data_IF_390562370670
#
_entry.id   IF_390562370670
#
_cell.length_a   1.000
_cell.length_b   1.000
_cell.length_c   1.000
_cell.angle_alpha   90.00
_cell.angle_beta   90.00
_cell.angle_gamma   90.00
#
_symmetry.space_group_name_H-M   'P 1'
#
loop_
_entity.id
_entity.type
_entity.pdbx_description
1 polymer ?
#
# COMPACT_ATOMS: atom_id res chain seq x y z
N UNK A 1 -22.18 26.13 -77.44
CA UNK A 1 -21.11 26.52 -76.30
C UNK A 1 -20.82 25.15 -75.62
N UNK A 2 -19.81 24.45 -75.33
CA UNK A 2 -19.23 23.56 -74.65
C UNK A 2 -18.21 24.79 -73.67
N UNK A 3 -19.07 24.31 -72.70
CA UNK A 3 -18.52 25.03 -71.19
C UNK A 3 -17.05 24.02 -70.98
N UNK A 4 -15.88 24.03 -70.93
CA UNK A 4 -14.77 23.34 -70.47
C UNK A 4 -14.78 23.73 -68.79
N UNK A 5 -14.96 22.48 -67.93
CA UNK A 5 -14.38 22.34 -66.52
C UNK A 5 -12.89 22.26 -66.18
N UNK A 6 -12.37 23.31 -65.87
CA UNK A 6 -10.86 23.83 -65.31
C UNK A 6 -10.58 22.45 -64.62
N UNK A 7 -9.59 21.75 -64.14
CA UNK A 7 -9.29 21.07 -63.26
C UNK A 7 -8.13 22.00 -62.32
N UNK A 8 -8.80 22.01 -60.91
CA UNK A 8 -8.21 22.79 -59.80
C UNK A 8 -6.49 21.69 -59.16
N UNK A 9 -5.99 22.26 -58.91
CA UNK A 9 -4.47 21.04 -58.70
C UNK A 9 -4.13 20.26 -57.45
N UNK A 10 -3.44 19.39 -58.02
CA UNK A 10 -3.55 18.15 -56.52
C UNK A 10 -2.51 18.83 -55.22
N UNK A 11 -2.09 20.26 -55.56
CA UNK A 11 -1.31 21.14 -54.63
C UNK A 11 -1.15 20.54 -53.04
N UNK A 12 -3.01 20.76 -52.83
CA UNK A 12 -2.87 20.39 -51.13
C UNK A 12 -2.68 18.92 -50.42
N UNK A 13 -2.92 17.65 -51.40
CA UNK A 13 -2.38 16.35 -50.60
C UNK A 13 -1.04 16.58 -50.55
N UNK A 14 0.52 16.87 -51.54
CA UNK A 14 1.10 17.24 -51.25
C UNK A 14 2.02 17.23 -50.23
N UNK A 15 1.32 18.71 -49.36
CA UNK A 15 1.47 19.18 -48.33
C UNK A 15 1.14 18.77 -46.82
N UNK A 16 -0.11 17.37 -46.67
CA UNK A 16 -0.22 16.21 -45.84
C UNK A 16 0.86 15.52 -45.67
N UNK A 17 1.25 15.15 -47.24
CA UNK A 17 2.17 13.73 -47.19
C UNK A 17 3.14 14.41 -46.52
N UNK A 18 4.29 15.67 -46.75
CA UNK A 18 5.13 16.36 -46.21
C UNK A 18 4.95 16.00 -44.87
N UNK A 19 3.86 16.54 -43.96
CA UNK A 19 3.60 16.76 -42.55
C UNK A 19 3.93 15.63 -42.40
N UNK A 20 3.20 14.38 -42.28
CA UNK A 20 3.18 12.80 -41.93
C UNK A 20 4.54 12.75 -41.86
N UNK A 21 5.06 12.41 -42.77
CA UNK A 21 6.62 12.22 -42.71
C UNK A 21 7.22 12.99 -41.86
N UNK A 22 7.56 14.00 -41.75
CA UNK A 22 8.20 14.76 -40.58
C UNK A 22 7.93 14.71 -39.49
N UNK A 23 6.48 14.50 -39.19
CA UNK A 23 6.46 14.03 -37.72
C UNK A 23 6.72 12.31 -37.43
N UNK A 24 6.80 11.09 -38.58
CA UNK A 24 7.03 10.19 -38.64
C UNK A 24 8.49 10.10 -38.41
N UNK A 25 9.47 10.82 -38.60
CA UNK A 25 10.95 11.14 -38.70
C UNK A 25 11.33 11.44 -37.07
N UNK A 26 10.42 12.45 -36.46
CA UNK A 26 11.02 12.88 -35.96
C UNK A 26 10.42 12.48 -34.52
N UNK A 27 9.35 11.03 -34.12
CA UNK A 27 9.24 10.22 -33.61
C UNK A 27 10.29 8.79 -33.48
N UNK A 28 10.56 8.58 -34.51
CA UNK A 28 11.45 7.39 -34.75
C UNK A 28 13.17 8.45 -34.31
N UNK A 29 13.46 9.53 -34.68
CA UNK A 29 15.07 10.43 -34.46
C UNK A 29 14.93 10.36 -32.67
N UNK A 30 13.76 11.11 -31.75
CA UNK A 30 13.57 10.81 -30.53
C UNK A 30 13.50 9.62 -29.74
N UNK A 31 12.87 8.51 -30.84
CA UNK A 31 13.00 7.31 -29.95
C UNK A 31 13.97 6.88 -29.69
N UNK A 32 15.21 7.14 -30.85
CA UNK A 32 16.65 6.48 -31.00
C UNK A 32 17.73 6.90 -30.56
N UNK A 33 17.22 8.87 -29.81
CA UNK A 33 18.20 9.64 -28.88
C UNK A 33 17.99 8.57 -27.72
N UNK A 34 16.34 8.63 -27.21
CA UNK A 34 16.35 8.19 -26.20
C UNK A 34 16.51 7.00 -25.80
N UNK A 35 16.97 5.73 -26.75
CA UNK A 35 17.30 4.57 -26.86
C UNK A 35 18.69 4.38 -26.46
N UNK A 36 19.70 5.59 -27.19
CA UNK A 36 20.94 5.39 -27.11
C UNK A 36 21.63 6.59 -26.17
N UNK A 37 21.04 6.77 -25.25
CA UNK A 37 21.70 7.32 -24.43
C UNK A 37 21.42 6.99 -23.10
N UNK A 38 22.15 5.58 -23.12
CA UNK A 38 22.85 5.35 -22.30
C UNK A 38 23.98 5.93 -21.29
N UNK A 39 23.09 6.36 -20.08
CA UNK A 39 24.33 7.08 -19.10
C UNK A 39 25.11 6.09 -18.82
N UNK A 40 26.65 6.64 -19.63
CA UNK A 40 27.86 5.71 -19.12
C UNK A 40 27.80 5.95 -17.10
N UNK A 41 27.97 5.56 -16.93
CA UNK A 41 28.44 5.58 -14.88
C UNK A 41 29.78 7.13 -15.08
N UNK A 42 29.67 7.69 -14.89
CA UNK A 42 30.73 8.79 -14.40
C UNK A 42 31.17 8.30 -13.39
N UNK A 43 32.78 7.89 -13.51
CA UNK A 43 32.95 7.50 -12.33
C UNK A 43 34.05 8.61 -11.39
N UNK A 44 33.39 8.44 -10.18
CA UNK A 44 33.37 9.30 -8.90
C UNK A 44 34.98 8.70 -8.99
N UNK A 45 36.06 8.83 -9.00
CA UNK A 45 37.28 8.79 -8.24
C UNK A 45 37.12 9.35 -7.15
N UNK A 46 37.27 8.48 -5.88
CA UNK A 46 37.23 9.43 -4.73
C UNK A 46 38.30 8.47 -4.77
N UNK A 47 39.26 9.93 -4.05
CA UNK A 47 40.50 10.33 -3.65
C UNK A 47 40.94 8.89 -2.15
N UNK A 48 41.72 8.51 -1.51
CA UNK A 48 42.10 7.71 -0.87
C UNK A 48 42.76 8.51 0.20
N UNK A 49 41.46 8.77 1.19
CA UNK A 49 42.01 9.02 2.50
C UNK A 49 42.32 8.14 3.34
N UNK A 50 43.78 7.88 3.86
CA UNK A 50 44.28 7.41 5.04
C UNK A 50 43.55 6.64 5.69
N UNK A 51 43.22 5.35 5.53
CA UNK A 51 42.73 4.47 7.22
C UNK A 51 44.03 4.52 8.03
N UNK A 52 43.00 4.73 9.07
CA UNK A 52 43.49 4.73 10.67
C UNK A 52 43.31 3.37 11.25
N UNK A 53 44.56 2.50 11.40
CA UNK A 53 44.38 0.97 11.93
C UNK A 53 43.37 1.27 13.01
N UNK A 54 42.21 0.69 13.38
CA UNK A 54 41.57 0.28 14.33
C UNK A 54 41.93 -1.19 14.84
N UNK A 55 42.28 -1.52 15.81
CA UNK A 55 42.82 -2.98 16.10
C UNK A 55 41.54 -3.88 16.20
N UNK A 56 41.63 -4.78 15.49
CA UNK A 56 40.72 -6.14 15.58
C UNK A 56 40.69 -6.32 17.04
N UNK A 57 39.49 -6.30 17.52
CA UNK A 57 38.70 -7.02 18.62
C UNK A 57 38.42 -8.61 17.85
N UNK A 58 39.16 -9.54 18.34
CA UNK A 58 38.16 -11.09 17.53
C UNK A 58 37.35 -11.64 18.68
N UNK A 59 36.35 -10.82 18.27
CA UNK A 59 35.21 -11.78 19.16
C UNK A 59 34.81 -12.94 18.77
N UNK A 60 35.25 -14.53 19.83
CA UNK A 60 35.19 -15.67 19.75
C UNK A 60 33.77 -15.87 19.22
N UNK A 61 33.17 -16.36 18.56
CA UNK A 61 32.17 -16.36 18.19
C UNK A 61 31.38 -18.12 18.75
N UNK A 62 30.89 -18.12 19.57
CA UNK A 62 30.69 -19.82 20.19
C UNK A 62 29.68 -19.97 19.30
N UNK A 63 30.60 -21.51 18.96
CA UNK A 63 30.12 -22.34 17.96
C UNK A 63 28.83 -23.33 18.22
N UNK A 64 28.52 -23.16 19.36
CA UNK A 64 27.31 -24.05 20.10
C UNK A 64 25.74 -23.55 19.74
N UNK A 65 25.43 -23.45 18.76
CA UNK A 65 23.64 -23.02 18.60
C UNK A 65 22.97 -23.17 17.67
N UNK A 66 23.54 -24.31 16.82
CA UNK A 66 22.61 -25.14 15.47
C UNK A 66 21.22 -25.26 15.62
N UNK A 67 20.69 -23.80 16.16
CA UNK A 67 19.28 -24.20 16.60
C UNK A 67 18.36 -24.24 15.25
N UNK A 68 18.24 -25.56 15.03
CA UNK A 68 17.71 -26.75 13.75
C UNK A 68 16.45 -25.74 13.33
N UNK A 69 16.12 -24.84 12.59
CA UNK A 69 15.31 -24.55 11.70
C UNK A 69 14.71 -25.48 10.39
N UNK A 70 13.94 -26.45 11.03
CA UNK A 70 13.13 -27.43 10.46
C UNK A 70 12.66 -26.83 9.55
N UNK A 71 12.70 -26.17 8.22
CA UNK A 71 12.75 -26.03 7.16
C UNK A 71 11.83 -27.47 6.93
N UNK A 72 10.57 -27.97 7.33
CA UNK A 72 10.35 -28.92 7.49
C UNK A 72 9.20 -29.15 5.75
N UNK A 73 10.17 -29.95 5.12
CA UNK A 73 9.83 -30.35 3.82
C UNK A 73 8.57 -31.57 4.61
N UNK A 74 7.54 -31.03 4.70
CA UNK A 74 6.06 -31.52 4.87
C UNK A 74 6.24 -32.55 3.55
N UNK A 75 6.09 -34.19 3.89
CA UNK A 75 5.33 -34.71 3.05
C UNK A 75 3.87 -34.57 3.05
N UNK A 76 3.05 -34.59 2.19
CA UNK A 76 1.66 -34.40 1.28
C UNK A 76 0.60 -35.08 2.37
N UNK A 77 0.66 -35.50 3.72
CA UNK A 77 -0.29 -35.91 4.72
C UNK A 77 -1.34 -34.76 4.38
N UNK A 78 -2.41 -35.15 3.54
CA UNK A 78 -3.87 -34.30 3.78
C UNK A 78 -4.28 -33.81 5.69
N UNK A 79 -4.04 -32.66 5.33
CA UNK A 79 -4.34 -31.74 6.73
C UNK A 79 -5.55 -32.64 7.65
N UNK A 80 -5.41 -33.23 8.96
CA UNK A 80 -6.31 -33.39 9.57
C UNK A 80 -7.56 -32.54 9.71
N UNK A 81 -7.33 -31.29 9.97
CA UNK A 81 -8.71 -30.24 9.65
C UNK A 81 -8.18 -29.05 8.10
N UNK A 82 -9.57 -28.72 8.12
CA UNK A 82 -9.21 -27.51 7.43
C UNK A 82 -8.72 -25.99 7.61
N UNK A 83 -7.85 -25.77 7.05
CA UNK A 83 -7.42 -23.98 7.29
C UNK A 83 -8.31 -23.14 7.36
N UNK A 84 -8.08 -22.16 8.00
CA UNK A 84 -8.38 -21.37 8.70
C UNK A 84 -7.47 -19.82 8.23
N UNK A 85 -7.01 -19.16 6.97
CA UNK A 85 -6.06 -18.45 6.64
C UNK A 85 -6.88 -17.48 6.98
N UNK A 86 -5.74 -16.40 7.49
CA UNK A 86 -5.85 -15.51 8.35
C UNK A 86 -5.07 -14.35 7.60
N UNK A 87 -5.34 -13.21 6.72
CA UNK A 87 -4.28 -12.83 5.59
C UNK A 87 -4.38 -11.21 6.49
N UNK A 88 -3.80 -10.62 7.13
CA UNK A 88 -3.39 -9.32 8.28
C UNK A 88 -2.37 -8.61 7.48
N UNK A 89 -2.40 -7.69 6.55
CA UNK A 89 -1.59 -6.89 5.91
C UNK A 89 -1.37 -5.58 7.09
N UNK A 90 -0.02 -4.44 6.58
CA UNK A 90 -0.29 -3.40 7.21
C UNK A 90 -1.23 -2.44 5.88
N UNK A 91 -2.11 -2.04 6.97
CA UNK A 91 -3.08 -0.88 5.60
C UNK A 91 -2.97 -0.75 3.88
N UNK A 92 -3.15 -0.97 3.00
CA UNK A 92 -2.96 -0.71 1.69
C UNK A 92 -2.26 -1.08 0.70
N UNK A 93 -2.66 -1.74 -0.08
CA UNK A 93 -2.24 -2.35 -1.29
C UNK A 93 -2.03 -3.48 -1.34
N UNK A 94 -0.75 -4.63 -0.51
CA UNK A 94 -0.93 -6.06 -0.56
C UNK A 94 -2.70 -6.54 -0.38
N UNK A 95 -3.39 -5.89 0.98
CA UNK A 95 -4.66 -5.88 1.16
C UNK A 95 -5.66 -6.04 0.22
N UNK A 96 -5.58 -5.02 -0.17
CA UNK A 96 -6.59 -4.31 -1.79
C UNK A 96 -6.15 -5.17 -3.05
N UNK A 97 -5.06 -5.39 -3.06
CA UNK A 97 -4.75 -6.14 -4.43
C UNK A 97 -5.04 -7.24 -4.03
N UNK A 98 -5.09 -8.23 -3.24
CA UNK A 98 -5.72 -9.27 -2.35
C UNK A 98 -6.98 -9.91 -3.04
N UNK A 99 -7.79 -8.61 -1.79
CA UNK A 99 -9.45 -8.40 -1.83
C UNK A 99 -9.78 -8.18 -3.17
N UNK A 100 -9.63 -7.20 -4.07
CA UNK A 100 -9.66 -7.57 -5.26
C UNK A 100 -9.70 -8.57 -6.31
N UNK A 101 -8.38 -9.43 -6.04
CA UNK A 101 -8.34 -10.34 -6.83
C UNK A 101 -9.56 -11.87 -6.58
N UNK A 102 -9.01 -12.09 -4.96
CA UNK A 102 -9.96 -12.84 -4.18
C UNK A 102 -11.72 -12.84 -4.58
N UNK A 103 -11.67 -11.65 -5.25
CA UNK A 103 -13.12 -11.71 -5.98
C UNK A 103 -13.35 -11.48 -7.32
N UNK A 104 -12.73 -11.73 -7.91
CA UNK A 104 -12.67 -11.83 -9.28
C UNK A 104 -13.41 -13.25 -9.91
N UNK A 105 -14.58 -13.19 -10.65
CA UNK A 105 -15.16 -14.41 -11.03
C UNK A 105 -14.33 -15.76 -11.35
N UNK A 106 -12.90 -15.43 -11.82
CA UNK A 106 -11.53 -16.28 -12.24
C UNK A 106 -11.15 -16.98 -11.04
N UNK A 107 -11.29 -16.23 -9.87
CA UNK A 107 -10.53 -16.77 -8.66
C UNK A 107 -11.26 -17.16 -8.08
N UNK A 108 -12.69 -17.08 -7.87
CA UNK A 108 -13.96 -17.30 -7.32
C UNK A 108 -13.66 -19.10 -7.85
N UNK A 109 -14.09 -19.47 -9.11
CA UNK A 109 -13.60 -20.74 -9.52
C UNK A 109 -12.76 -20.97 -8.95
N UNK A 110 -11.47 -20.89 -9.25
CA UNK A 110 -10.09 -21.88 -8.77
C UNK A 110 -9.90 -21.94 -7.52
N UNK A 111 -10.77 -21.01 -6.68
CA UNK A 111 -10.51 -21.30 -5.13
C UNK A 111 -11.76 -22.27 -4.62
N UNK A 112 -12.98 -22.25 -5.28
CA UNK A 112 -14.07 -23.55 -5.38
C UNK A 112 -13.03 -25.12 -5.88
N UNK A 113 -12.27 -25.12 -6.79
CA UNK A 113 -11.53 -26.01 -7.60
C UNK A 113 -10.63 -26.37 -6.09
N UNK A 114 -10.05 -25.30 -5.38
CA UNK A 114 -8.90 -25.78 -4.15
C UNK A 114 -9.43 -25.94 -3.05
N UNK A 115 -10.63 -26.28 -3.35
CA UNK A 115 -11.77 -25.83 -1.87
C UNK A 115 -11.39 -24.86 -0.52
N UNK A 116 -11.34 -23.50 -1.18
CA UNK A 116 -11.75 -22.68 -0.48
C UNK A 116 -12.84 -21.48 -0.53
N UNK A 117 -12.86 -21.25 0.61
CA UNK A 117 -13.81 -20.26 0.50
C UNK A 117 -13.52 -18.58 1.25
N UNK A 118 -13.81 -17.54 -0.05
CA UNK A 118 -13.80 -16.89 0.33
C UNK A 118 -14.55 -15.98 1.52
N UNK A 119 -13.95 -15.05 2.66
CA UNK A 119 -14.96 -14.78 3.50
C UNK A 119 -14.19 -13.22 3.67
N UNK A 120 -13.34 -12.46 2.86
CA UNK A 120 -12.97 -11.22 3.21
C UNK A 120 -13.37 -10.14 3.17
N UNK A 121 -13.44 -8.93 2.59
CA UNK A 121 -13.97 -7.56 2.57
C UNK A 121 -14.00 -7.28 1.04
N UNK A 122 -14.77 -7.15 0.27
CA UNK A 122 -14.79 -7.09 -0.86
C UNK A 122 -14.73 -5.58 -1.35
N UNK A 123 -13.42 -5.20 -2.28
CA UNK A 123 -13.04 -4.49 -2.87
C UNK A 123 -13.94 -3.16 -3.43
N UNK A 124 -15.20 -3.01 -2.98
CA UNK A 124 -16.13 -1.93 -4.33
C UNK A 124 -15.25 -0.82 -4.70
N UNK A 125 -14.49 -0.30 -4.06
CA UNK A 125 -13.80 0.73 -4.55
C UNK A 125 -13.56 0.87 -6.34
N UNK A 126 -13.90 1.69 -7.16
CA UNK A 126 -13.35 1.48 -8.15
C UNK A 126 -11.86 1.72 -8.24
N UNK A 127 -11.28 0.76 -8.84
CA UNK A 127 -9.65 0.64 -8.47
C UNK A 127 -8.93 0.84 -9.92
N UNK A 128 -8.08 1.24 -9.92
CA UNK A 128 -7.45 1.62 -11.61
C UNK A 128 -5.63 0.88 -11.79
N UNK A 129 -5.97 -0.18 -12.41
CA UNK A 129 -4.76 -1.19 -12.89
C UNK A 129 -3.67 -0.26 -13.26
N UNK A 130 -2.52 -0.99 -13.28
CA UNK A 130 -0.93 -0.16 -13.77
C UNK A 130 -1.49 0.47 -15.21
N UNK A 131 -2.47 -0.14 -15.87
CA UNK A 131 -2.49 0.30 -17.19
C UNK A 131 -3.58 1.29 -17.73
N UNK A 132 -4.14 1.82 -16.69
CA UNK A 132 -5.08 3.15 -16.49
C UNK A 132 -6.29 2.72 -16.28
N UNK A 133 -6.95 1.41 -16.70
CA UNK A 133 -8.49 1.23 -16.56
C UNK A 133 -9.17 0.44 -14.92
N UNK A 134 -10.18 0.97 -15.29
CA UNK A 134 -11.05 0.75 -14.51
C UNK A 134 -11.63 -1.05 -14.02
N UNK A 135 -10.87 -1.20 -12.70
CA UNK A 135 -12.00 -2.12 -12.65
C UNK A 135 -13.14 -2.07 -12.06
N UNK A 136 -14.34 -2.71 -12.65
CA UNK A 136 -15.47 -2.87 -12.04
C UNK A 136 -15.69 -4.25 -11.35
N UNK A 137 -16.71 -3.95 -10.33
CA UNK A 137 -16.68 -5.03 -8.93
C UNK A 137 -17.81 -6.33 -9.88
N UNK A 138 -17.78 -7.37 -9.58
CA UNK A 138 -18.47 -8.01 -9.98
C UNK A 138 -19.97 -8.06 -10.03
N UNK A 139 -21.30 -7.44 -10.68
CA UNK A 139 -22.24 -7.37 -10.73
C UNK A 139 -23.35 -8.63 -9.84
N UNK A 140 -22.79 -9.86 -9.87
CA UNK A 140 -23.51 -10.57 -8.61
C UNK A 140 -22.41 -11.94 -8.30
N UNK A 141 -22.23 -12.39 -6.81
CA UNK A 141 -21.69 -13.25 -6.44
C UNK A 141 -22.69 -14.46 -6.63
N UNK A 142 -21.79 -15.92 -6.31
CA UNK A 142 -22.96 -17.18 -5.96
C UNK A 142 -23.36 -17.10 -4.93
N UNK A 143 -24.54 -17.97 -4.86
CA UNK A 143 -25.15 -17.94 -3.15
C UNK A 143 -24.00 -18.17 -1.98
N UNK A 144 -23.21 -18.92 -1.51
CA UNK A 144 -22.33 -19.04 -1.01
C UNK A 144 -21.69 -17.85 -0.30
N UNK A 145 -20.72 -17.39 -1.36
CA UNK A 145 -20.52 -16.50 -1.00
C UNK A 145 -21.32 -14.91 -0.70
N UNK A 146 -22.12 -14.81 -0.59
CA UNK A 146 -23.44 -13.98 -0.99
C UNK A 146 -23.83 -14.18 1.11
N UNK A 147 -23.77 -15.49 1.28
CA UNK A 147 -24.17 -15.68 2.62
C UNK A 147 -22.85 -15.71 4.05
N UNK A 148 -21.61 -16.29 3.10
CA UNK A 148 -20.45 -15.60 3.82
C UNK A 148 -20.08 -14.15 4.43
N UNK A 149 -20.48 -13.34 3.48
CA UNK A 149 -20.64 -11.91 2.92
C UNK A 149 -21.75 -11.48 4.33
N UNK A 150 -22.22 -12.09 3.89
CA UNK A 150 -23.87 -11.19 5.11
C UNK A 150 -23.07 -12.17 6.64
N UNK A 151 -22.37 -12.85 6.79
CA UNK A 151 -22.36 -13.47 8.05
C UNK A 151 -20.75 -12.37 8.34
N UNK A 152 -19.88 -12.13 7.41
CA UNK A 152 -18.68 -11.77 8.37
C UNK A 152 -19.04 -10.03 7.41
N UNK A 153 -19.73 -9.69 6.15
CA UNK A 153 -19.77 -8.19 6.56
C UNK A 153 -20.91 -7.61 7.14
N UNK A 154 -21.83 -7.78 8.08
CA UNK A 154 -22.52 -6.69 8.82
C UNK A 154 -21.86 -6.00 9.55
N UNK A 155 -22.16 -4.71 9.71
CA UNK A 155 -21.44 -4.10 10.86
C UNK A 155 -21.11 -4.15 11.97
N UNK A 156 -22.65 -5.14 12.55
CA UNK A 156 -22.14 -5.98 13.86
C UNK A 156 -21.31 -7.49 13.31
N UNK A 157 -20.98 -8.17 12.34
CA UNK A 157 -19.74 -9.12 12.97
C UNK A 157 -17.88 -8.03 12.61
N UNK A 158 -18.33 -6.98 11.54
CA UNK A 158 -17.30 -6.34 12.04
C UNK A 158 -17.43 -5.32 13.30
N UNK A 159 -17.91 -5.29 13.63
CA UNK A 159 -18.10 -4.98 15.18
C UNK A 159 -17.49 -5.87 16.02
N UNK A 160 -18.13 -7.19 15.77
CA UNK A 160 -18.10 -8.18 16.51
C UNK A 160 -16.77 -8.55 16.57
N UNK A 161 -15.92 -8.95 15.22
CA UNK A 161 -14.12 -8.93 15.42
C UNK A 161 -13.50 -7.76 15.89
N UNK A 162 -14.09 -7.06 15.77
CA UNK A 162 -13.23 -5.20 16.40
C UNK A 162 -13.77 -5.55 18.25
N UNK A 163 -14.99 -6.12 18.65
CA UNK A 163 -14.82 -6.15 20.01
C UNK A 163 -14.43 -7.34 20.61
N UNK A 164 -14.59 -8.41 19.95
CA UNK A 164 -13.58 -9.76 20.14
C UNK A 164 -12.76 -9.46 20.99
N UNK A 165 -12.29 -8.69 21.61
CA UNK A 165 -11.08 -8.82 22.92
C UNK A 165 -10.83 -10.03 23.84
N UNK A 166 -9.78 -10.11 24.50
CA UNK A 166 -9.46 -11.02 25.46
C UNK A 166 -10.55 -11.02 26.43
N UNK A 167 -11.18 -10.10 26.93
CA UNK A 167 -11.88 -9.79 27.77
C UNK A 167 -13.61 -10.35 27.40
N UNK A 168 -13.44 -10.58 25.79
CA UNK A 168 -15.02 -10.84 25.30
C UNK A 168 -14.52 -12.16 24.88
N UNK A 169 -14.21 -13.31 25.47
CA UNK A 169 -13.90 -14.90 24.18
C UNK A 169 -15.08 -15.53 24.04
N UNK A 170 -16.64 -15.30 24.27
CA UNK A 170 -17.52 -15.52 23.62
C UNK A 170 -17.54 -15.44 22.62
N UNK A 171 -17.01 -13.94 22.20
CA UNK A 171 -17.80 -13.39 20.46
C UNK A 171 -16.57 -14.42 19.78
N UNK A 172 -15.09 -14.99 19.75
CA UNK A 172 -14.64 -15.68 19.29
C UNK A 172 -15.13 -16.94 18.63
N UNK A 173 -15.69 -17.58 20.21
CA UNK A 173 -16.73 -19.00 19.67
C UNK A 173 -17.70 -18.98 19.51
N UNK A 174 -18.55 -18.12 19.38
CA UNK A 174 -19.45 -17.65 18.59
C UNK A 174 -19.60 -17.21 16.44
N UNK A 175 -18.24 -16.84 16.38
CA UNK A 175 -17.82 -16.46 14.80
C UNK A 175 -17.17 -17.55 14.48
N UNK A 176 -16.99 -18.69 15.62
CA UNK A 176 -16.33 -19.97 15.02
C UNK A 176 -17.31 -20.68 14.50
N UNK A 177 -18.16 -20.67 15.64
CA UNK A 177 -19.84 -21.19 14.98
C UNK A 177 -20.16 -20.99 14.03
N UNK A 178 -20.57 -19.70 13.85
CA UNK A 178 -21.32 -19.30 12.18
C UNK A 178 -20.07 -19.34 11.15
N UNK A 179 -19.01 -19.55 11.18
CA UNK A 179 -17.58 -19.95 10.53
C UNK A 179 -18.10 -21.49 10.01
N UNK A 180 -18.06 -22.62 11.51
CA UNK A 180 -17.94 -23.73 10.66
C UNK A 180 -19.64 -24.11 10.33
N UNK A 181 -20.85 -23.74 10.82
CA UNK A 181 -22.39 -24.00 9.83
C UNK A 181 -22.14 -23.62 8.53
N UNK A 182 -21.31 -22.81 8.35
CA UNK A 182 -21.60 -22.27 6.74
C UNK A 182 -20.13 -22.35 5.87
N UNK A 183 -19.20 -23.00 6.16
CA UNK A 183 -17.76 -23.36 5.70
C UNK A 183 -18.07 -25.09 5.59
N UNK A 184 -18.38 -25.54 6.75
CA UNK A 184 -18.29 -27.17 7.02
C UNK A 184 -16.80 -27.17 7.04
N UNK A 185 -16.17 -28.30 5.79
CA UNK A 185 -15.36 -28.97 6.15
C UNK A 185 -14.04 -28.24 4.69
N UNK A 186 -14.63 -27.07 4.49
CA UNK A 186 -14.26 -26.00 3.24
C UNK A 186 -12.98 -25.33 4.29
N UNK A 187 -11.91 -24.94 3.70
CA UNK A 187 -10.68 -24.26 3.47
C UNK A 187 -11.36 -22.90 3.50
N UNK A 188 -10.94 -21.54 4.33
CA UNK A 188 -11.31 -20.42 4.63
C UNK A 188 -10.09 -19.09 4.64
N UNK A 189 -10.20 -18.31 3.37
CA UNK A 189 -9.60 -17.14 3.80
C UNK A 189 -10.77 -15.97 4.16
N UNK A 190 -10.02 -15.25 5.23
CA UNK A 190 -10.46 -14.01 5.66
C UNK A 190 -9.22 -13.12 5.32
N UNK A 191 -9.65 -11.97 4.81
CA UNK A 191 -8.69 -11.04 4.63
C UNK A 191 -9.48 -9.41 4.74
N UNK A 192 -9.09 -9.10 6.00
CA UNK A 192 -9.70 -7.69 6.19
C UNK A 192 -8.83 -6.74 6.67
N UNK A 193 -8.65 -5.57 6.45
CA UNK A 193 -8.09 -4.42 6.86
C UNK A 193 -8.16 -4.27 8.86
N UNK A 194 -9.76 -4.18 9.37
CA UNK A 194 -9.44 -4.03 10.87
C UNK A 194 -8.80 -4.94 11.83
N UNK A 195 -8.61 -6.75 10.97
CA UNK A 195 -8.01 -7.37 11.84
C UNK A 195 -6.69 -6.83 12.32
N UNK A 196 -5.91 -6.30 11.49
CA UNK A 196 -4.67 -6.13 11.26
C UNK A 196 -4.39 -4.77 12.59
N UNK A 197 -5.68 -3.64 12.57
CA UNK A 197 -5.42 -2.56 13.73
C UNK A 197 -5.53 -3.45 14.87
N UNK A 198 -6.21 -4.73 14.73
CA UNK A 198 -6.07 -5.31 16.47
C UNK A 198 -5.78 -6.55 16.84
N UNK A 199 -4.42 -7.00 15.76
CA UNK A 199 -4.23 -7.91 16.06
C UNK A 199 -2.77 -8.05 16.85
N UNK A 200 -3.06 -8.06 17.97
CA UNK A 200 -2.39 -8.27 19.30
C UNK A 200 -2.16 -9.26 20.09
N UNK A 201 -0.99 -9.92 20.85
CA UNK A 201 -0.31 -11.08 21.16
C UNK A 201 -1.93 -12.06 22.26
N UNK A 202 -2.05 -11.19 22.62
CA UNK A 202 -4.13 -11.63 23.04
C UNK A 202 -5.02 -11.68 22.40
N UNK A 203 -4.84 -11.08 21.18
CA UNK A 203 -6.34 -11.36 20.62
C UNK A 203 -6.07 -12.75 19.50
N UNK A 204 -4.38 -12.45 19.18
CA UNK A 204 -4.27 -14.00 18.24
C UNK A 204 -4.52 -14.99 19.07
N UNK A 205 -4.00 -15.03 20.50
CA UNK A 205 -4.08 -16.28 21.67
C UNK A 205 -5.41 -16.35 21.81
N UNK A 206 -6.14 -15.73 21.54
CA UNK A 206 -7.68 -16.00 22.07
C UNK A 206 -8.43 -16.53 20.83
N UNK A 207 -8.23 -15.83 19.73
CA UNK A 207 -8.38 -16.57 18.62
C UNK A 207 -8.12 -18.14 18.43
N UNK A 208 -6.59 -18.49 18.77
CA UNK A 208 -5.99 -19.49 18.70
C UNK A 208 -6.71 -20.49 19.17
N UNK A 209 -7.15 -20.22 20.58
CA UNK A 209 -7.52 -20.84 21.82
C UNK A 209 -9.56 -21.14 20.86
N UNK A 210 -9.91 -20.03 20.45
CA UNK A 210 -11.49 -20.29 19.86
C UNK A 210 -11.22 -21.50 18.42
N UNK A 211 -10.36 -21.68 17.79
CA UNK A 211 -10.67 -22.49 16.18
C UNK A 211 -9.78 -23.54 16.48
N UNK A 212 -8.54 -23.75 17.54
CA UNK A 212 -7.56 -25.32 17.60
C UNK A 212 -8.39 -26.15 17.26
N UNK A 213 -9.27 -26.45 17.80
CA UNK A 213 -9.74 -27.97 18.07
C UNK A 213 -10.95 -28.33 16.49
N UNK A 214 -10.82 -27.27 15.89
CA UNK A 214 -11.55 -27.56 14.64
C UNK A 214 -11.06 -27.23 13.25
N UNK A 215 -10.17 -26.30 13.38
CA UNK A 215 -9.45 -25.66 11.96
C UNK A 215 -7.63 -25.64 12.60
N UNK A 216 -7.04 -25.62 11.09
CA UNK A 216 -5.80 -24.90 11.33
C UNK A 216 -5.63 -23.65 10.89
N UNK A 217 -5.04 -22.88 11.36
CA UNK A 217 -4.68 -21.55 11.88
C UNK A 217 -3.66 -21.50 11.30
N UNK A 218 -3.37 -20.25 9.73
CA UNK A 218 -2.32 -19.53 9.00
C UNK A 218 -2.39 -18.37 8.81
N UNK A 219 -1.94 -17.47 9.55
CA UNK A 219 -1.37 -16.14 9.12
C UNK A 219 -0.64 -15.55 7.87
N UNK A 220 -1.33 -14.93 7.34
CA UNK A 220 -0.76 -14.61 6.00
C UNK A 220 -0.04 -13.20 6.42
N UNK A 221 1.13 -12.65 6.59
CA UNK A 221 1.18 -11.28 6.53
C UNK A 221 2.11 -10.67 5.75
N UNK A 222 0.89 -9.69 5.14
CA UNK A 222 1.54 -8.69 4.25
C UNK A 222 2.57 -7.99 4.56
N UNK A 223 3.61 -7.71 3.48
CA UNK A 223 4.95 -7.13 3.72
C UNK A 223 5.40 -5.90 2.69
N UNK A 224 5.37 -4.83 3.45
CA UNK A 224 5.62 -3.13 2.59
C UNK A 224 6.74 -2.80 2.91
N UNK A 225 7.45 -2.33 2.49
CA UNK A 225 9.21 -1.77 2.60
C UNK A 225 8.70 -0.36 3.50
N UNK A 226 9.16 -0.37 5.05
CA UNK A 226 8.97 0.29 5.66
C UNK A 226 9.21 2.23 5.04
N UNK A 227 9.78 2.89 4.34
CA UNK A 227 9.85 3.94 3.61
C UNK A 227 8.17 4.25 2.70
N UNK A 228 7.92 3.27 2.32
CA UNK A 228 6.78 3.13 1.79
C UNK A 228 6.04 2.97 1.62
N UNK A 229 5.67 2.24 3.05
CA UNK A 229 4.46 2.35 4.08
C UNK A 229 4.02 3.80 4.67
N UNK A 230 5.04 4.01 5.25
CA UNK A 230 5.03 5.18 6.11
C UNK A 230 4.45 6.55 5.54
N UNK A 231 4.53 7.30 4.35
CA UNK A 231 3.98 7.69 4.24
C UNK A 231 2.69 7.78 3.52
N UNK A 232 2.13 6.37 3.47
CA UNK A 232 1.07 5.87 3.26
C UNK A 232 0.02 5.96 4.45
N UNK A 233 0.84 5.50 5.50
CA UNK A 233 0.02 5.44 6.59
C UNK A 233 -0.59 7.07 7.17
N UNK A 234 0.58 8.07 7.06
CA UNK A 234 0.13 9.66 7.31
C UNK A 234 -0.55 9.92 6.48
N UNK A 235 -0.58 10.01 5.22
CA UNK A 235 -1.70 10.25 4.32
C UNK A 235 -2.96 9.76 4.26
N UNK A 236 -3.38 8.89 4.60
CA UNK A 236 -4.26 7.86 5.40
C UNK A 236 -4.78 8.56 6.77
N UNK A 237 -3.87 8.66 7.61
CA UNK A 237 -4.09 9.38 9.12
C UNK A 237 -4.93 10.73 8.68
N UNK A 238 -3.93 11.69 7.90
CA UNK A 238 -4.58 12.94 7.54
C UNK A 238 -5.69 13.07 6.98
N UNK A 239 -5.94 12.33 5.95
CA UNK A 239 -7.22 12.55 4.94
C UNK A 239 -8.48 11.89 5.94
N UNK A 240 -8.54 10.82 6.66
CA UNK A 240 -9.44 10.62 7.86
C UNK A 240 -10.04 11.78 8.64
N UNK A 241 -9.06 12.78 9.09
CA UNK A 241 -9.38 14.07 9.65
C UNK A 241 -10.05 14.68 8.58
N UNK A 242 -10.22 14.97 7.26
CA UNK A 242 -10.81 15.93 6.15
C UNK A 242 -12.07 15.21 5.93
N UNK A 243 -12.47 14.28 6.73
CA UNK A 243 -13.75 13.75 6.18
C UNK A 243 -14.56 14.41 6.68
N UNK A 244 -14.38 15.31 8.01
CA UNK A 244 -15.33 16.28 8.35
C UNK A 244 -15.18 17.52 7.73
N UNK A 245 -16.89 17.43 7.72
CA UNK A 245 -17.36 18.94 6.74
C UNK A 245 -17.45 20.02 7.41
N UNK A 246 -17.01 19.96 9.26
CA UNK A 246 -17.03 21.31 10.20
C UNK A 246 -15.67 21.63 10.28
N UNK A 247 -15.77 22.83 10.75
CA UNK A 247 -14.26 23.36 11.23
C UNK A 247 -13.83 22.78 12.24
N UNK A 248 -12.38 22.76 12.10
CA UNK A 248 -11.66 22.39 13.33
C UNK A 248 -12.58 23.12 15.00
N UNK A 249 -12.77 22.55 15.90
CA UNK A 249 -12.62 23.00 17.20
C UNK A 249 -11.18 23.57 17.73
N UNK A 250 -11.11 24.79 17.99
CA UNK A 250 -9.89 25.74 18.32
C UNK A 250 -9.06 24.99 18.47
N UNK A 251 -7.89 24.87 17.76
CA UNK A 251 -6.21 24.60 18.57
C UNK A 251 -6.13 22.84 18.13
N UNK A 252 -7.08 22.41 17.44
CA UNK A 252 -7.21 20.48 17.66
C UNK A 252 -6.77 20.33 15.91
N UNK A 253 -6.32 20.91 14.91
CA UNK A 253 -5.59 21.27 13.68
C UNK A 253 -4.63 21.58 13.47
N UNK A 254 -4.01 22.04 14.61
CA UNK A 254 -2.06 22.25 14.27
C UNK A 254 -1.72 20.88 14.05
N UNK A 255 -1.14 21.20 12.63
CA UNK A 255 -0.72 19.99 11.85
C UNK A 255 -1.29 18.80 11.93
N UNK A 256 -1.22 19.12 9.98
CA UNK A 256 -1.68 17.22 9.43
C UNK A 256 0.05 16.59 10.12
N UNK A 257 -0.24 14.98 10.65
CA UNK A 257 0.70 14.64 11.52
C UNK A 257 2.12 14.77 10.29
N UNK A 258 3.18 15.61 10.91
CA UNK A 258 4.43 15.14 10.42
C UNK A 258 4.94 14.45 9.69
N UNK A 259 6.00 13.99 8.72
CA UNK A 259 6.28 13.11 8.16
C UNK A 259 7.62 12.74 9.08
N UNK A 260 8.68 13.61 9.56
CA UNK A 260 10.10 13.67 9.74
C UNK A 260 9.53 13.80 11.49
N UNK A 261 9.37 14.26 12.17
CA UNK A 261 9.24 14.44 13.68
C UNK A 261 9.01 12.86 14.32
N UNK A 262 8.52 11.88 13.37
CA UNK A 262 8.40 10.58 14.21
C UNK A 262 9.31 9.75 13.82
N UNK A 263 10.39 9.86 12.63
CA UNK A 263 11.38 9.66 12.05
C UNK A 263 12.32 9.08 13.93
N UNK A 264 12.17 10.39 14.36
CA UNK A 264 13.79 10.31 15.88
C UNK A 264 12.69 9.63 16.87
N UNK A 265 11.63 9.48 16.48
CA UNK A 265 10.61 8.81 17.73
C UNK A 265 10.96 7.25 17.56
N UNK A 266 11.03 6.54 18.57
CA UNK A 266 10.77 5.33 19.24
C UNK A 266 9.92 4.54 18.46
N UNK A 267 10.06 3.49 17.96
CA UNK A 267 9.18 2.84 16.98
C UNK A 267 7.85 2.47 17.83
N UNK A 268 7.71 2.61 19.32
CA UNK A 268 6.63 2.36 20.34
C UNK A 268 6.07 3.83 20.47
N UNK A 269 6.30 4.99 19.93
CA UNK A 269 5.75 6.20 19.50
C UNK A 269 4.75 5.87 18.17
N UNK A 270 5.07 5.02 17.63
CA UNK A 270 4.04 4.56 16.19
C UNK A 270 3.44 3.60 16.88
N UNK A 271 3.43 2.41 17.76
CA UNK A 271 2.11 1.88 18.12
C UNK A 271 1.06 2.60 18.70
N UNK A 272 1.38 3.86 19.06
CA UNK A 272 0.42 4.49 19.73
C UNK A 272 -0.54 5.10 18.65
N UNK A 273 -0.31 4.94 17.92
CA UNK A 273 -1.07 5.93 17.01
C UNK A 273 -2.06 4.97 15.44
N UNK A 274 -2.37 3.58 15.95
CA UNK A 274 -2.92 2.71 15.48
C UNK A 274 -3.08 2.49 13.80
N UNK A 275 -1.81 2.20 13.63
CA UNK A 275 -1.41 1.66 12.44
C UNK A 275 -0.20 0.28 12.74
N UNK A 276 -0.22 -0.70 12.89
CA UNK A 276 0.19 -1.92 12.76
C UNK A 276 1.16 -1.75 11.51
N UNK A 277 2.92 -1.88 11.87
CA UNK A 277 3.59 -2.44 10.63
C UNK A 277 3.63 -3.66 10.93
N UNK A 278 4.38 -4.56 9.62
CA UNK A 278 4.48 -5.64 9.80
C UNK A 278 5.41 -6.69 10.57
N UNK A 279 6.07 -5.39 11.27
CA UNK A 279 6.85 -6.19 12.44
C UNK A 279 6.13 -6.51 13.86
N UNK A 280 4.83 -5.74 13.92
CA UNK A 280 4.25 -5.80 15.12
C UNK A 280 3.20 -6.75 15.05
N UNK A 281 3.11 -6.81 13.53
CA UNK A 281 2.05 -8.28 13.66
C UNK A 281 3.02 -9.50 13.74
N UNK A 282 3.63 -9.77 13.08
CA UNK A 282 4.75 -11.02 13.35
C UNK A 282 5.13 -11.14 14.30
N UNK A 283 5.75 -10.08 15.52
CA UNK A 283 5.66 -9.94 16.86
C UNK A 283 4.72 -10.38 17.30
N UNK A 284 3.21 -10.29 17.01
CA UNK A 284 2.25 -10.65 18.65
C UNK A 284 1.77 -11.91 17.34
N UNK A 285 1.96 -12.25 16.07
CA UNK A 285 1.50 -13.80 15.78
C UNK A 285 2.44 -15.12 16.20
N UNK A 286 3.89 -14.55 16.64
CA UNK A 286 5.04 -15.56 16.88
C UNK A 286 4.63 -15.76 18.33
N UNK A 287 4.19 -14.22 19.81
CA UNK A 287 3.84 -14.45 20.98
C UNK A 287 2.55 -15.37 20.97
N UNK A 288 1.94 -15.52 19.99
CA UNK A 288 0.47 -16.34 19.99
C UNK A 288 1.26 -17.50 19.87
N UNK A 289 1.92 -17.99 18.70
CA UNK A 289 2.43 -19.59 18.78
C UNK A 289 1.74 -19.65 17.88
N UNK A 290 1.65 -19.01 16.45
CA UNK A 290 0.34 -19.57 15.28
C UNK A 290 1.78 -19.35 14.60
N UNK A 291 1.65 -20.65 13.18
CA UNK A 291 2.07 -20.09 12.49
C UNK A 291 2.04 -19.10 10.63
N UNK A 292 2.87 -18.74 10.89
CA UNK A 292 2.57 -17.63 9.75
C UNK A 292 3.68 -17.29 8.52
N UNK A 293 2.98 -16.43 7.59
CA UNK A 293 3.98 -16.58 6.11
C UNK A 293 3.93 -14.78 5.92
N UNK A 294 4.53 -14.68 5.16
CA UNK A 294 5.03 -13.22 4.95
C UNK A 294 4.65 -12.97 3.53
N UNK A 295 3.90 -11.95 2.81
CA UNK A 295 3.70 -11.86 1.73
C UNK A 295 4.27 -10.72 1.36
N UNK A 296 5.02 -10.79 0.51
CA UNK A 296 6.36 -9.72 0.22
C UNK A 296 5.60 -9.18 -1.52
N UNK A 297 5.35 -8.22 -1.29
CA UNK A 297 4.46 -7.35 -2.30
C UNK A 297 5.91 -6.65 -3.06
N UNK A 298 6.88 -6.70 -3.18
CA UNK A 298 8.07 -5.90 -3.10
C UNK A 298 8.91 -7.00 -4.04
N UNK A 299 8.63 -8.66 -3.88
CA UNK A 299 9.11 -9.81 -4.64
C UNK A 299 9.05 -9.53 -6.07
N UNK A 300 10.34 -9.19 -7.35
CA UNK A 300 10.23 -8.88 -8.44
C UNK A 300 10.49 -9.72 -9.03
N UNK A 301 10.04 -10.84 -8.59
CA UNK A 301 9.93 -12.16 -9.82
C UNK A 301 8.70 -12.28 -9.64
N UNK A 302 7.71 -12.53 -8.82
CA UNK A 302 6.31 -12.61 -8.79
C UNK A 302 4.80 -11.27 -7.96
N UNK A 303 3.77 -11.84 -8.72
CA UNK A 303 3.05 -10.59 -8.06
C UNK A 303 2.67 -11.00 -7.10
N UNK A 304 1.73 -10.14 -6.21
CA UNK A 304 1.26 -9.97 -4.89
C UNK A 304 0.38 -11.57 -5.07
N UNK A 305 -0.63 -11.90 -6.19
CA UNK A 305 -1.54 -12.88 -6.15
C UNK A 305 -0.91 -13.91 -6.47
N UNK A 306 0.05 -14.22 -7.46
CA UNK A 306 1.15 -15.17 -7.89
C UNK A 306 1.46 -15.87 -6.17
N UNK A 307 2.47 -15.05 -5.64
CA UNK A 307 2.97 -15.69 -3.89
C UNK A 307 2.02 -15.90 -3.44
N UNK A 308 0.63 -15.75 -3.09
CA UNK A 308 -0.64 -15.63 -2.34
C UNK A 308 -0.83 -17.29 -2.18
N UNK A 309 -1.07 -17.29 -3.86
CA UNK A 309 -1.91 -18.34 -4.27
C UNK A 309 -0.76 -19.64 -3.97
N UNK A 310 0.31 -19.55 -5.06
CA UNK A 310 1.85 -20.57 -5.14
C UNK A 310 2.42 -20.86 -3.97
N UNK A 311 3.03 -19.38 -3.09
CA UNK A 311 3.81 -19.52 -1.87
C UNK A 311 3.57 -19.73 -0.91
N UNK A 312 1.94 -19.72 -0.86
CA UNK A 312 1.74 -19.15 0.83
C UNK A 312 0.57 -20.05 0.92
N UNK A 313 -0.76 -20.08 0.38
CA UNK A 313 -1.33 -21.14 0.47
C UNK A 313 -1.50 -22.47 0.48
N UNK A 314 -2.12 -23.44 1.04
CA UNK A 314 -1.60 -24.80 1.32
C UNK A 314 -2.68 -25.69 -0.09
N UNK A 315 -2.33 -26.04 -0.93
CA UNK A 315 -2.99 -26.82 -1.38
C UNK A 315 -3.90 -26.01 -2.92
N UNK A 316 -3.63 -24.98 -2.95
CA UNK A 316 -4.04 -23.98 -3.85
C UNK A 316 -3.50 -24.04 -5.37
N UNK A 317 -3.72 -25.51 -5.90
CA UNK A 317 -2.67 -25.43 -6.89
C UNK A 317 -3.74 -25.02 -8.67
N UNK A 318 -5.21 -24.59 -8.40
CA UNK A 318 -6.03 -24.49 -9.66
C UNK A 318 -5.35 -23.07 -9.63
N UNK A 319 -5.86 -22.07 -8.60
CA UNK A 319 -5.73 -20.96 -8.10
C UNK A 319 -4.00 -20.31 -8.46
N UNK A 320 -2.98 -21.17 -8.31
CA UNK A 320 -1.61 -20.30 -8.44
C UNK A 320 -1.65 -21.20 -9.65
N UNK A 321 -1.88 -21.71 -10.37
CA UNK A 321 -1.06 -21.89 -11.65
C UNK A 321 -2.08 -20.54 -12.73
N UNK A 322 -3.77 -20.49 -12.13
CA UNK A 322 -4.33 -19.20 -13.08
C UNK A 322 -3.58 -17.99 -12.40
N UNK A 323 -2.89 -17.64 -11.43
CA UNK A 323 -2.14 -16.42 -11.06
C UNK A 323 -0.90 -16.64 -11.29
N UNK A 324 -0.52 -17.68 -11.58
CA UNK A 324 0.67 -17.87 -12.46
C UNK A 324 1.05 -17.38 -13.66
N UNK A 325 -0.35 -17.16 -14.63
CA UNK A 325 -0.24 -17.12 -15.99
C UNK A 325 -1.10 -15.90 -16.40
N UNK A 326 -1.54 -15.15 -15.29
CA UNK A 326 -2.01 -13.81 -14.98
C UNK A 326 -1.05 -12.40 -15.36
N UNK A 327 -0.76 -11.95 -16.48
CA UNK A 327 -0.04 -11.02 -16.67
C UNK A 327 -0.87 -9.52 -15.49
N UNK A 328 -1.76 -10.12 -14.40
CA UNK A 328 -2.41 -9.04 -13.43
C UNK A 328 -1.47 -8.33 -12.86
N UNK A 329 -1.31 -6.75 -13.27
CA UNK A 329 -0.28 -5.63 -12.44
C UNK A 329 -0.35 -5.53 -10.82
N UNK A 330 0.54 -5.90 -10.28
CA UNK A 330 0.50 -5.18 -9.01
C UNK A 330 -0.91 -4.03 -8.63
N UNK A 331 -2.13 -3.93 -8.72
CA UNK A 331 -2.67 -2.80 -7.78
C UNK A 331 -1.65 -1.82 -7.17
N UNK A 332 -1.41 -0.77 -7.53
CA UNK A 332 -0.63 0.38 -7.20
C UNK A 332 -1.98 1.14 -6.44
N UNK A 333 -2.09 1.20 -5.38
CA UNK A 333 -2.90 2.74 -4.97
C UNK A 333 -2.04 3.83 -5.29
N UNK A 334 -2.25 4.02 -6.00
CA UNK A 334 -1.54 5.63 -6.94
C UNK A 334 -1.82 6.85 -6.51
N UNK A 335 -1.72 7.41 -5.78
CA UNK A 335 -1.90 8.80 -5.11
C UNK A 335 -2.07 9.38 -6.58
N UNK A 336 -3.33 9.54 -6.92
CA UNK A 336 -3.28 11.26 -8.19
C UNK A 336 -2.90 12.46 -7.10
N UNK A 337 -2.75 13.18 -8.14
CA UNK A 337 -1.86 14.74 -7.85
C UNK A 337 -2.93 15.17 -7.39
N UNK A 338 -4.76 15.08 -7.92
CA UNK A 338 -5.78 15.72 -7.13
C UNK A 338 -6.28 15.24 -5.65
N UNK A 339 -5.30 13.82 -5.76
CA UNK A 339 -6.08 13.44 -3.68
C UNK A 339 -4.75 13.84 -2.88
N UNK A 340 -3.70 14.03 -3.46
CA UNK A 340 -2.24 15.28 -3.32
C UNK A 340 -2.75 16.25 -2.66
N UNK A 341 -3.21 16.85 -3.92
CA UNK A 341 -3.50 18.34 -3.64
C UNK A 341 -4.70 18.94 -2.90
N UNK A 342 -5.81 18.06 -2.84
CA UNK A 342 -7.17 18.30 -1.87
C UNK A 342 -6.44 17.79 -0.89
N UNK A 343 -5.79 17.23 -0.29
CA UNK A 343 -5.62 17.39 1.16
C UNK A 343 -4.38 18.42 1.33
N UNK A 344 -3.62 19.33 0.33
CA UNK A 344 -3.05 20.67 0.83
C UNK A 344 -4.02 21.46 0.80
N UNK A 345 -4.70 21.87 -0.12
CA UNK A 345 -5.80 22.97 -0.20
C UNK A 345 -7.17 22.98 1.03
N UNK A 346 -6.90 21.53 1.57
CA UNK A 346 -7.82 21.40 2.84
C UNK A 346 -6.97 21.65 4.15
N UNK A 347 -5.63 21.32 4.23
CA UNK A 347 -4.77 21.60 5.11
C UNK A 347 -4.36 23.47 5.39
N UNK A 348 -4.52 23.98 4.17
CA UNK A 348 -4.20 25.78 4.18
C UNK A 348 -5.48 26.40 4.26
N UNK A 349 -6.80 25.88 4.07
CA UNK A 349 -8.10 26.36 4.27
C UNK A 349 -8.16 26.55 5.80
N UNK A 350 -7.66 25.01 6.11
CA UNK A 350 -7.87 25.02 8.22
C UNK A 350 -7.04 25.84 8.85
N UNK A 351 -5.81 25.97 7.99
CA UNK A 351 -4.71 26.70 8.99
C UNK A 351 -5.49 28.30 8.81
N UNK A 352 -5.82 28.81 7.43
CA UNK A 352 -5.88 30.14 7.49
C UNK A 352 -6.72 30.43 8.34
N UNK A 353 -8.01 29.69 8.85
CA UNK A 353 -9.87 29.72 9.73
C UNK A 353 -9.11 29.85 10.74
N UNK A 354 -7.68 28.74 11.22
CA UNK A 354 -7.26 29.31 12.43
C UNK A 354 -6.19 30.60 12.55
N UNK A 355 -6.01 31.02 12.07
CA UNK A 355 -5.39 32.43 11.93
C UNK A 355 -6.69 33.22 12.07
N UNK A 356 -7.77 33.19 11.80
CA UNK A 356 -8.49 34.44 11.96
C UNK A 356 -9.28 35.01 10.37
N UNK A 357 -8.40 33.99 9.44
CA UNK A 357 -8.42 34.70 8.07
C UNK A 357 -10.08 34.35 7.39
N UNK A 358 -10.62 33.27 8.02
CA UNK A 358 -12.02 33.14 7.76
C UNK A 358 -13.07 33.25 8.25
N UNK A 359 -14.07 33.89 8.55
CA UNK A 359 -15.49 33.80 9.04
C UNK A 359 -16.16 32.62 8.65
N UNK A 360 -15.88 31.51 9.76
CA UNK A 360 -16.16 30.30 9.85
C UNK A 360 -17.78 30.52 10.09
N UNK A 361 -18.64 30.91 10.10
CA UNK A 361 -20.01 31.30 10.67
C UNK A 361 -20.61 31.50 8.87
N UNK A 362 -20.07 31.88 8.54
CA UNK A 362 -20.08 32.31 7.08
C UNK A 362 -20.00 31.60 5.77
N UNK A 363 -18.91 30.64 6.00
CA UNK A 363 -18.22 30.17 4.81
C UNK A 363 -18.33 29.17 5.17
N UNK A 364 -18.66 27.14 4.79
CA UNK A 364 -17.99 26.54 5.20
C UNK A 364 -16.85 25.81 4.88
N UNK A 365 -16.24 24.82 5.47
CA UNK A 365 -14.76 24.34 5.11
C UNK A 365 -14.55 23.81 3.63
N UNK A 366 -15.49 22.80 3.09
CA UNK A 366 -15.64 22.84 1.71
C UNK A 366 -15.88 23.88 0.56
N UNK A 367 -16.66 24.61 1.20
CA UNK A 367 -16.84 25.87 -0.06
C UNK A 367 -15.28 26.73 -0.30
N UNK A 368 -14.65 26.61 1.30
CA UNK A 368 -13.66 28.07 0.84
C UNK A 368 -12.32 26.83 0.14
N UNK A 369 -12.12 25.68 0.42
CA UNK A 369 -11.15 24.70 -0.14
C UNK A 369 -11.44 24.60 -1.65
N UNK A 370 -12.66 24.16 -2.42
CA UNK A 370 -12.98 24.35 -3.58
C UNK A 370 -12.96 25.30 -4.25
N UNK A 371 -13.16 26.41 -3.17
CA UNK A 371 -12.64 28.23 -4.28
C UNK A 371 -10.94 28.26 -4.21
N UNK A 372 -10.07 27.94 -3.41
CA UNK A 372 -9.16 27.83 -3.46
C UNK A 372 -7.79 26.73 -4.50
N UNK A 373 -9.32 25.84 -4.79
CA UNK A 373 -8.38 24.64 -5.96
C UNK A 373 -8.50 25.59 -7.13
N UNK A 374 -9.93 26.32 -7.32
CA UNK A 374 -9.93 26.89 -8.87
C UNK A 374 -9.14 28.29 -8.96
N UNK A 375 -8.86 28.80 -7.65
CA UNK A 375 -7.83 30.33 -7.59
C UNK A 375 -6.44 29.70 -7.98
N UNK A 376 -5.72 28.39 -7.31
CA UNK A 376 -4.93 27.76 -7.72
C UNK A 376 -4.42 27.40 -9.34
N UNK A 377 -5.51 27.00 -9.94
CA UNK A 377 -5.33 26.21 -11.30
C UNK A 377 -5.64 27.57 -11.86
N UNK A 378 -6.05 28.70 -11.66
CA UNK A 378 -6.29 29.94 -12.53
C UNK A 378 -4.67 30.74 -12.65
N UNK A 379 -4.13 30.11 -11.74
CA UNK A 379 -2.96 31.41 -11.72
C UNK A 379 -1.41 30.05 -12.47
N UNK A 380 -0.45 30.18 -12.71
CA UNK A 380 0.68 29.50 -12.80
C UNK A 380 1.95 29.40 -11.27
N UNK A 381 0.99 29.06 -10.23
CA UNK A 381 2.01 28.72 -9.51
C UNK A 381 2.64 27.54 -9.68
N UNK A 382 3.44 27.41 -9.89
CA UNK A 382 4.35 26.10 -10.95
C UNK A 382 4.40 25.40 -10.15
N UNK A 383 4.65 25.61 -8.69
CA UNK A 383 4.99 24.50 -7.59
C UNK A 383 4.38 25.24 -6.34
N UNK A 384 4.20 23.67 -5.73
CA UNK A 384 3.59 24.00 -4.14
C UNK A 384 5.25 24.23 -3.24
N UNK A 385 4.79 25.25 -2.28
CA UNK A 385 6.14 25.42 -1.21
C UNK A 385 5.91 24.41 -0.51
N UNK A 386 7.31 23.21 -0.71
CA UNK A 386 7.51 22.16 -0.10
C UNK A 386 8.45 22.23 0.80
N UNK A 387 8.39 21.59 2.35
CA UNK A 387 9.74 21.82 3.27
C UNK A 387 10.12 19.69 2.69
N UNK A 388 11.35 19.33 2.61
CA UNK A 388 11.82 18.22 2.29
C UNK A 388 12.44 18.04 3.45
N UNK A 389 13.07 16.39 3.50
CA UNK A 389 14.42 16.32 4.11
C UNK A 389 15.25 16.29 4.29
N UNK A 390 15.88 17.00 5.12
CA UNK A 390 17.98 16.52 5.38
C UNK A 390 18.12 15.37 4.61
N UNK A 391 19.58 15.20 4.01
CA UNK A 391 20.32 13.94 3.47
C UNK A 391 20.00 12.72 4.93
N UNK A 392 20.79 13.11 6.19
CA UNK A 392 20.70 12.97 7.39
C UNK A 392 19.17 11.87 7.57
N UNK A 393 18.21 12.79 7.39
CA UNK A 393 17.16 12.53 7.53
C UNK A 393 16.51 11.29 6.60
N UNK A 394 16.70 11.59 5.24
CA UNK A 394 16.39 10.47 4.33
C UNK A 394 17.35 8.92 4.76
N UNK A 395 18.53 9.08 5.13
CA UNK A 395 19.61 8.15 5.29
C UNK A 395 19.33 7.33 6.73
N UNK A 396 18.69 8.66 7.72
CA UNK A 396 18.09 7.62 8.58
C UNK A 396 17.18 6.64 8.62
N UNK A 397 15.94 7.02 7.44
CA UNK A 397 15.05 6.40 6.83
C UNK A 397 15.07 5.07 6.35
N UNK A 398 16.20 5.39 5.34
CA UNK A 398 16.77 4.18 4.42
C UNK A 398 17.11 2.84 5.29
N UNK A 399 18.48 3.17 6.05
CA UNK A 399 18.88 2.20 7.15
C UNK A 399 17.43 1.84 8.07
N UNK A 400 16.76 2.76 8.40
CA UNK A 400 15.65 1.91 9.34
C UNK A 400 14.90 1.07 8.30
N UNK A 401 14.40 1.48 7.39
CA UNK A 401 13.46 0.05 6.46
C UNK A 401 14.34 -0.65 6.15
N UNK A 402 15.90 -0.20 5.84
CA UNK A 402 16.56 -1.96 5.15
C UNK A 402 16.59 -2.65 6.15
N UNK A 403 16.51 -2.29 7.81
CA UNK A 403 17.06 -3.09 9.22
C UNK A 403 16.01 -3.67 8.84
N UNK A 404 14.95 -3.33 8.95
CA UNK A 404 13.28 -4.14 9.10
C UNK A 404 13.15 -4.97 7.94
N UNK A 405 13.50 -4.57 6.40
CA UNK A 405 13.52 -5.38 5.99
C UNK A 405 14.69 -7.20 6.07
N UNK A 406 15.49 -6.82 6.35
CA UNK A 406 16.21 -7.56 6.87
C UNK A 406 16.24 -8.58 7.78
N UNK A 407 15.33 -8.01 8.92
CA UNK A 407 14.77 -8.63 9.99
C UNK A 407 13.79 -9.09 9.44
N UNK A 408 13.08 -8.98 7.91
CA UNK A 408 11.18 -9.59 8.14
C UNK A 408 11.25 -10.84 7.13
N UNK A 409 12.24 -10.28 6.11
CA UNK A 409 12.21 -10.80 4.46
C UNK A 409 13.55 -12.19 4.71
N UNK A 410 15.12 -11.63 4.88
CA UNK A 410 16.10 -12.24 4.68
C UNK A 410 15.89 -13.75 5.37
N UNK A 411 15.13 -13.74 6.45
CA UNK A 411 15.50 -15.30 6.94
C UNK A 411 15.09 -15.98 6.13
N UNK A 412 13.58 -15.84 5.34
CA UNK A 412 13.24 -16.57 4.40
C UNK A 412 13.66 -16.35 2.78
N UNK A 413 14.42 -15.26 2.79
CA UNK A 413 14.95 -15.45 0.98
C UNK A 413 15.94 -16.33 0.91
N UNK A 414 16.22 -17.13 -0.12
CA UNK A 414 17.37 -17.54 -0.87
C UNK A 414 18.41 -16.48 -0.86
N UNK A 415 19.79 -17.02 -0.16
CA UNK A 415 20.98 -15.97 0.10
C UNK A 415 21.49 -15.72 -1.20
N UNK A 416 21.20 -16.06 -2.71
CA UNK A 416 21.55 -15.66 -3.69
C UNK A 416 21.04 -14.51 -3.82
N UNK A 417 19.41 -14.43 -3.30
CA UNK A 417 18.52 -13.29 -3.83
C UNK A 417 18.86 -12.43 -2.57
N UNK A 418 19.56 -12.17 -1.81
CA UNK A 418 20.11 -11.16 -0.70
C UNK A 418 20.38 -9.88 -0.93
N UNK A 419 21.20 -10.03 -2.08
CA UNK A 419 21.74 -8.51 -2.60
C UNK A 419 21.32 -8.13 -3.28
N UNK A 420 20.29 -8.70 -4.40
CA UNK A 420 19.47 -8.24 -5.17
C UNK A 420 18.52 -7.28 -4.49
N UNK A 421 17.94 -8.23 -3.29
CA UNK A 421 16.70 -7.24 -2.43
C UNK A 421 17.31 -5.75 -2.00
N UNK A 422 18.59 -5.83 -1.53
CA UNK A 422 19.33 -4.47 -1.31
C UNK A 422 19.54 -3.83 -1.96
N UNK A 423 19.69 -3.78 -3.34
CA UNK A 423 19.89 -2.83 -4.50
C UNK A 423 18.42 -2.67 -4.63
N UNK A 424 16.98 -3.14 -4.96
CA UNK A 424 15.98 -2.94 -5.04
C UNK A 424 15.47 -1.94 -4.18
N UNK A 425 15.43 -2.30 -3.35
CA UNK A 425 15.35 -1.77 -2.07
C UNK A 425 15.80 0.23 -1.96
N UNK A 426 17.11 0.02 -2.42
CA UNK A 426 17.75 1.55 -2.43
C UNK A 426 17.44 1.85 -3.91
N UNK A 427 17.35 1.08 -4.83
CA UNK A 427 16.50 2.15 -6.32
C UNK A 427 15.56 2.29 -5.45
N UNK A 428 14.57 1.74 -5.35
CA UNK A 428 13.06 1.91 -5.56
C UNK A 428 12.99 3.25 -4.20
N UNK A 429 13.82 3.01 -3.06
CA UNK A 429 14.05 4.19 -2.20
C UNK A 429 14.42 5.66 -2.53
N UNK A 430 15.12 5.36 -3.30
CA UNK A 430 15.57 6.98 -4.29
C UNK A 430 14.71 7.38 -5.29
N UNK A 431 14.11 6.42 -5.47
CA UNK A 431 12.88 6.71 -6.88
C UNK A 431 12.17 7.59 -6.25
N UNK A 432 11.49 7.47 -5.45
CA UNK A 432 10.78 8.13 -4.25
C UNK A 432 11.04 9.32 -3.72
N UNK A 433 12.43 9.09 -3.25
CA UNK A 433 13.00 10.54 -2.63
C UNK A 433 12.96 11.25 -4.20
N UNK A 434 13.49 11.07 -5.67
CA UNK A 434 13.39 12.10 -6.82
C UNK A 434 12.14 11.97 -7.20
N UNK A 435 10.98 11.66 -6.80
CA UNK A 435 9.66 11.61 -6.76
C UNK A 435 8.99 12.93 -5.24
N UNK A 436 9.79 13.26 -4.50
CA UNK A 436 9.60 14.33 -3.67
C UNK A 436 8.50 13.21 -2.37
N UNK A 437 8.48 11.92 -2.85
CA UNK A 437 7.61 11.54 -1.98
C UNK A 437 7.44 11.81 -0.56
N UNK A 438 8.72 11.67 0.14
CA UNK A 438 8.79 12.31 1.19
C UNK A 438 8.63 13.74 1.71
N UNK A 439 8.60 15.10 0.66
CA UNK A 439 8.14 16.48 1.09
C UNK A 439 6.52 16.52 1.73
N UNK A 440 6.82 17.43 2.52
CA UNK A 440 5.75 17.65 3.24
C UNK A 440 5.21 18.98 2.64
N UNK A 441 3.99 19.95 2.24
CA UNK A 441 3.40 21.15 2.47
C UNK A 441 4.18 22.09 3.39
N UNK A 442 5.35 23.22 2.80
CA UNK A 442 5.26 24.26 3.86
C UNK A 442 4.07 24.75 4.03
N UNK A 443 3.41 24.61 5.42
CA UNK A 443 2.12 25.33 5.42
C UNK A 443 2.70 27.18 5.90
N UNK A 444 3.71 27.46 6.07
CA UNK A 444 4.05 28.62 6.76
C UNK A 444 4.24 29.75 5.45
N UNK A 445 5.02 28.88 4.32
CA UNK A 445 5.11 29.87 3.21
C UNK A 445 4.00 29.95 1.94
N UNK A 446 3.17 28.37 2.11
CA UNK A 446 1.90 28.37 1.23
C UNK A 446 0.99 29.46 1.92
N UNK A 447 0.93 29.38 3.26
CA UNK A 447 0.09 30.78 3.55
C UNK A 447 0.52 31.91 3.39
N UNK A 448 1.33 31.83 3.14
CA UNK A 448 1.79 33.76 2.87
C UNK A 448 1.60 33.59 1.49
N UNK A 449 1.86 33.05 0.43
CA UNK A 449 1.57 32.82 -1.24
C UNK A 449 -0.32 32.84 -1.30
N UNK A 450 -0.96 32.00 -0.52
CA UNK A 450 -2.34 32.82 -0.56
C UNK A 450 -3.00 33.48 0.33
N UNK A 451 -2.45 34.28 1.21
CA UNK A 451 -2.85 35.56 2.12
C UNK A 451 -3.64 36.31 1.38
N UNK A 452 -3.60 36.80 -0.07
CA UNK A 452 -4.47 37.38 -0.58
C UNK A 452 -5.85 36.96 -1.22
N UNK A 453 -5.74 35.78 -1.31
CA UNK A 453 -6.74 35.15 -1.48
C UNK A 453 -7.70 34.76 -0.22
N UNK A 454 -6.93 34.97 0.96
CA UNK A 454 -7.80 34.69 1.74
C UNK A 454 -9.08 35.98 2.68
N UNK A 455 -8.27 37.23 1.89
CA UNK A 455 -8.83 38.27 2.21
C UNK A 455 -10.35 38.86 2.11
N UNK A 456 -10.84 37.71 0.88
CA UNK A 456 -12.09 37.83 0.30
C UNK A 456 -13.30 37.03 1.23
N UNK A 457 -12.12 36.09 1.92
CA UNK A 457 -13.32 35.58 3.06
C UNK A 457 -12.83 35.86 5.17
N UNK A 458 -12.99 37.04 5.24
CA UNK A 458 -12.17 37.73 6.84
C UNK A 458 -13.54 38.61 6.72
N UNK A 459 -13.98 39.08 5.87
CA UNK A 459 -14.84 39.82 6.05
C UNK A 459 -16.60 39.16 5.49
#
# INVERSE_FOLDING_TARGET
>A
MKSRKTDRPVAGRFWLYCFAITITVAMITGHYLLSNYRLQPVGIVLEDSTAEEQPMIEAAIPEDAEEEVAIATTQDTLPEKPFLVLHVGPGKTATTTLQVDLTRPSFEACLAEDDYLYGGRFYLKPSQSSDGKWMEGPESFSQPLDTLRDILIPAKARNTVSECSPTRPKCWKSLQQQIDEFSGDHHIILSDEPLALRWTPENAKVMKDAFRDVRDILVVIGYRRFYDWLPSSIFQRNRKRLVDKHWPSRGELAMLDPLWPLLGASTEAWKERHYTFTDSLVQATQAASLPHRILNMHDPTSTVSSQFFCQVLPSASSCCQLAANATSSTIMNVRTEDQVHQLYFDTITTAAAAKGWIHKSKYSRPQVREALKEYYHARPLKQWSLYCPTEQQLQLLYDQSLRMEKELIWPTADPELRYHLEEEHRSAFEGRVREGAFCQLDLKASLETFREFFRKYSK
#
